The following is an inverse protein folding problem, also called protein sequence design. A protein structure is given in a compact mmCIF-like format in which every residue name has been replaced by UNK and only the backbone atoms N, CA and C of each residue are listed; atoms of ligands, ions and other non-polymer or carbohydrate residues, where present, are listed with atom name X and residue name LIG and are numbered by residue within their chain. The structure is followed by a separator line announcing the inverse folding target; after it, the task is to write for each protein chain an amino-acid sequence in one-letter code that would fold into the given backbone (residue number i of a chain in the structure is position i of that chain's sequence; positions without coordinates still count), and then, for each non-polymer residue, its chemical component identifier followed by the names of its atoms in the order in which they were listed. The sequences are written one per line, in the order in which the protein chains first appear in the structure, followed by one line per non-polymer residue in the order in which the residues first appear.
data_IF_529870120891
#
_entry.id   IF_529870120891
#
_cell.length_a   1.000
_cell.length_b   1.000
_cell.length_c   1.000
_cell.angle_alpha   90.00
_cell.angle_beta   90.00
_cell.angle_gamma   90.00
#
_symmetry.space_group_name_H-M   'P 1'
#
loop_
_entity.id
_entity.type
_entity.pdbx_description
1 polymer ?
#
# COMPACT_ATOMS: atom_id res chain seq x y z
N UNK A 1 -15.28 24.34 12.83
CA UNK A 1 -15.98 22.92 11.77
C UNK A 1 -16.82 21.85 12.32
N UNK A 2 -18.03 21.59 11.76
CA UNK A 2 -18.25 20.99 12.34
C UNK A 2 -18.44 19.98 11.73
N UNK A 3 -18.04 18.69 11.72
CA UNK A 3 -17.91 17.00 11.25
C UNK A 3 -19.08 16.87 10.73
N UNK A 4 -19.52 16.55 9.83
CA UNK A 4 -20.25 15.85 8.27
C UNK A 4 -19.96 14.51 8.82
N UNK A 5 -20.56 13.30 9.43
CA UNK A 5 -20.79 11.77 9.22
C UNK A 5 -21.47 11.22 8.39
N UNK A 6 -21.59 11.96 7.38
CA UNK A 6 -22.09 11.40 6.49
C UNK A 6 -20.88 11.79 4.87
N UNK A 7 -19.59 12.30 4.95
CA UNK A 7 -19.03 12.49 3.55
C UNK A 7 -18.43 10.85 3.50
N UNK A 8 -18.81 10.98 1.98
CA UNK A 8 -18.30 9.66 1.78
C UNK A 8 -16.87 9.67 1.64
N UNK A 9 -16.47 10.52 1.50
CA UNK A 9 -14.86 10.15 1.76
C UNK A 9 -14.42 9.85 3.18
N UNK A 10 -15.08 9.83 4.13
CA UNK A 10 -14.92 9.58 5.45
C UNK A 10 -14.53 7.94 5.52
N UNK A 11 -13.55 7.18 5.61
CA UNK A 11 -13.30 5.70 6.20
C UNK A 11 -13.37 5.80 7.19
N UNK A 12 -14.39 5.27 8.06
CA UNK A 12 -14.79 4.61 9.28
C UNK A 12 -13.71 3.65 10.15
N UNK A 13 -12.67 3.14 9.37
CA UNK A 13 -11.86 2.63 9.20
C UNK A 13 -10.48 3.11 10.40
N UNK A 14 -10.70 4.50 10.85
CA UNK A 14 -9.87 5.41 11.60
C UNK A 14 -10.47 5.17 12.71
N UNK A 15 -11.63 4.43 13.40
CA UNK A 15 -12.50 4.40 14.78
C UNK A 15 -12.45 2.80 15.24
N UNK A 16 -11.95 2.06 14.79
CA UNK A 16 -11.60 0.88 15.87
C UNK A 16 -10.83 0.92 16.91
N UNK A 17 -11.68 0.90 17.74
CA UNK A 17 -11.32 1.03 19.41
C UNK A 17 -10.10 0.68 19.91
N UNK A 18 -9.80 -1.09 19.31
CA UNK A 18 -9.08 -2.68 19.52
C UNK A 18 -7.91 -1.68 18.62
N UNK A 19 -7.74 -0.70 17.60
CA UNK A 19 -6.68 -0.43 17.15
C UNK A 19 -5.65 0.39 17.64
N UNK A 20 -5.78 1.25 18.85
CA UNK A 20 -5.67 1.95 19.79
C UNK A 20 -4.41 1.56 21.04
N UNK A 21 -4.45 0.16 21.24
CA UNK A 21 -3.52 -0.19 22.27
C UNK A 21 -3.01 -1.31 21.70
N UNK A 22 -1.31 -0.44 21.91
CA UNK A 22 -0.52 -1.12 21.71
C UNK A 22 -0.49 -2.75 22.33
N UNK A 23 -0.24 -3.48 21.89
CA UNK A 23 -0.26 -4.86 22.56
C UNK A 23 1.58 -5.04 22.91
N UNK A 24 1.06 -5.15 24.41
CA UNK A 24 3.13 -5.76 24.54
C UNK A 24 3.39 -6.75 23.94
N UNK A 25 4.65 -6.45 23.65
CA UNK A 25 5.27 -7.82 22.84
C UNK A 25 5.55 -7.89 21.58
N UNK A 26 4.34 -7.40 20.85
CA UNK A 26 4.09 -6.71 19.16
C UNK A 26 5.17 -5.77 18.98
N UNK A 27 5.98 -6.01 17.68
CA UNK A 27 6.46 -5.44 17.38
C UNK A 27 6.02 -4.22 15.75
N UNK A 28 5.37 -3.56 16.44
CA UNK A 28 5.01 -2.72 15.41
C UNK A 28 5.71 -1.63 14.34
N UNK A 29 7.05 -1.65 14.81
CA UNK A 29 7.88 -0.57 14.53
C UNK A 29 8.92 -1.69 13.08
N UNK A 30 8.80 -3.35 13.86
CA UNK A 30 9.59 -3.54 12.36
C UNK A 30 8.39 -4.04 11.76
N UNK A 31 6.89 -3.97 11.91
CA UNK A 31 6.13 -4.29 10.65
C UNK A 31 5.73 -2.63 10.05
N UNK A 32 6.08 -1.56 10.66
CA UNK A 32 6.01 -0.27 9.46
C UNK A 32 7.26 -0.27 8.95
N UNK A 33 7.90 -0.40 9.26
CA UNK A 33 9.22 -0.81 8.30
C UNK A 33 9.58 -1.46 7.03
N UNK A 34 8.88 -2.53 7.73
CA UNK A 34 8.91 -3.53 6.21
C UNK A 34 7.92 -3.08 5.72
N UNK A 35 6.40 -2.41 5.92
CA UNK A 35 5.67 -1.22 4.72
C UNK A 35 6.18 -0.54 4.22
N UNK A 36 7.35 0.69 4.72
CA UNK A 36 7.82 1.57 4.57
C UNK A 36 9.00 1.27 3.23
N UNK A 37 10.25 -0.17 3.47
CA UNK A 37 10.65 -0.62 2.34
C UNK A 37 10.13 -1.20 1.44
N UNK A 38 8.77 -1.47 1.64
CA UNK A 38 8.22 -2.50 0.69
C UNK A 38 7.69 -1.25 -0.35
N UNK A 39 6.99 0.28 0.52
CA UNK A 39 6.69 1.47 -0.60
C UNK A 39 7.84 1.96 -1.34
N UNK A 40 8.80 2.00 -1.00
CA UNK A 40 10.39 2.20 -1.95
C UNK A 40 10.63 1.51 -2.83
N UNK A 41 10.63 -0.25 -2.91
CA UNK A 41 10.76 -1.04 -3.59
C UNK A 41 9.42 -1.11 -4.37
N UNK A 42 8.39 -0.70 -4.18
CA UNK A 42 7.50 -0.55 -4.81
C UNK A 42 7.94 0.91 -6.45
N UNK A 43 7.79 1.75 -5.52
CA UNK A 43 7.89 2.85 -6.24
C UNK A 43 9.11 2.80 -6.87
N UNK A 44 9.94 2.58 -7.28
CA UNK A 44 11.46 2.02 -7.20
C UNK A 44 11.19 1.68 -8.72
N UNK A 45 10.28 0.01 -8.86
CA UNK A 45 10.08 -1.15 -9.56
C UNK A 45 8.94 -0.22 -10.65
N UNK A 46 8.28 0.42 -9.98
CA UNK A 46 7.07 1.62 -11.06
C UNK A 46 7.71 2.41 -11.63
N UNK A 47 9.00 3.06 -11.63
CA UNK A 47 10.27 3.89 -11.79
C UNK A 47 10.69 3.40 -13.11
N UNK A 48 11.41 2.38 -12.65
CA UNK A 48 12.16 1.52 -13.69
C UNK A 48 10.90 0.98 -15.01
N UNK A 49 9.66 0.56 -14.64
CA UNK A 49 8.92 -0.06 -15.71
C UNK A 49 8.12 1.65 -16.23
N UNK A 50 8.07 2.70 -15.91
CA UNK A 50 8.13 3.98 -17.03
C UNK A 50 6.93 4.51 -16.45
N UNK A 51 6.30 3.96 -15.36
CA UNK A 51 5.27 4.68 -14.94
C UNK A 51 5.27 5.65 -13.90
N UNK A 52 4.34 6.50 -14.53
CA UNK A 52 4.95 7.50 -13.91
C UNK A 52 3.93 7.77 -12.19
N UNK A 53 4.97 8.27 -11.26
CA UNK A 53 5.07 8.28 -10.27
C UNK A 53 4.93 9.18 -9.66
N UNK A 54 4.61 10.45 -10.16
CA UNK A 54 4.74 11.40 -9.54
C UNK A 54 2.90 12.22 -8.26
N UNK A 55 1.97 11.93 -8.69
CA UNK A 55 0.41 11.73 -8.14
C UNK A 55 0.28 10.55 -7.13
N UNK A 56 1.38 9.46 -7.21
CA UNK A 56 1.49 8.47 -6.76
C UNK A 56 1.51 8.51 -5.11
N UNK A 57 0.41 8.08 -3.80
CA UNK A 57 0.85 8.59 -2.66
C UNK A 57 0.66 6.70 -1.86
N UNK A 58 1.07 6.85 -0.84
CA UNK A 58 1.78 5.92 0.00
C UNK A 58 1.45 6.25 1.18
N UNK A 59 1.08 5.10 2.09
CA UNK A 59 0.96 4.89 3.69
C UNK A 59 0.85 3.86 4.00
N UNK A 60 2.37 3.92 4.38
CA UNK A 60 2.79 2.38 5.33
C UNK A 60 2.44 2.94 6.92
N UNK A 61 2.00 1.54 7.58
CA UNK A 61 1.15 1.43 8.59
C UNK A 61 1.11 -0.02 9.36
N UNK A 62 1.03 -0.01 10.62
CA UNK A 62 0.75 -1.90 11.10
C UNK A 62 -0.88 -1.81 11.28
N UNK A 63 -1.15 -3.31 11.07
CA UNK A 63 -1.92 -3.82 12.02
C UNK A 63 -1.80 -4.21 13.30
N UNK A 64 -3.21 -4.03 14.01
CA UNK A 64 -3.05 -4.98 15.33
C UNK A 64 -2.00 -5.96 15.71
N UNK A 65 -1.78 -6.74 15.07
CA UNK A 65 -0.86 -8.11 14.91
C UNK A 65 0.62 -7.45 14.97
N UNK A 66 1.20 -6.21 14.73
CA UNK A 66 2.24 -5.74 13.85
C UNK A 66 2.58 -6.17 13.47
N UNK A 67 1.64 -6.99 12.03
CA UNK A 67 2.21 -6.49 10.68
C UNK A 67 2.15 -5.33 9.69
N UNK A 68 3.17 -4.94 8.82
CA UNK A 68 3.20 -4.18 7.76
C UNK A 68 2.26 -3.86 6.77
N UNK A 69 1.65 -2.91 6.83
CA UNK A 69 0.55 -2.64 5.61
C UNK A 69 0.93 -1.77 4.84
N UNK A 70 0.41 -1.40 3.68
CA UNK A 70 1.23 -0.58 2.78
C UNK A 70 -0.46 0.01 2.00
N UNK A 71 -0.41 0.84 2.09
CA UNK A 71 -2.04 1.99 1.59
C UNK A 71 -1.41 2.50 0.14
N UNK A 72 -1.86 2.52 -0.94
CA UNK A 72 -2.05 3.14 -2.05
C UNK A 72 -3.08 4.16 -2.75
N UNK A 73 -2.90 5.32 -3.17
CA UNK A 73 -3.49 5.77 -3.68
C UNK A 73 -2.68 6.05 -5.36
N UNK A 74 -3.61 5.70 -6.51
CA UNK A 74 -2.99 5.27 -7.62
C UNK A 74 -3.90 6.32 -8.12
N UNK A 75 -3.63 7.22 -9.45
CA UNK A 75 -4.08 7.82 -10.34
C UNK A 75 -4.76 6.16 -11.38
N UNK A 76 -5.93 6.74 -12.09
CA UNK A 76 -6.19 5.35 -12.53
C UNK A 76 -5.37 4.94 -13.63
N UNK A 77 -4.61 5.96 -14.51
CA UNK A 77 -3.34 5.50 -15.23
C UNK A 77 -2.13 4.69 -14.70
N UNK A 78 -1.65 5.55 -13.44
CA UNK A 78 -1.20 4.20 -13.35
C UNK A 78 -1.41 2.87 -12.46
N UNK A 79 -2.29 2.86 -12.05
CA UNK A 79 -2.81 1.57 -11.75
C UNK A 79 -3.32 0.44 -12.89
N UNK A 80 -3.21 1.19 -14.10
CA UNK A 80 -3.27 0.17 -15.31
C UNK A 80 -1.89 -0.46 -15.95
N UNK A 81 -1.16 1.03 -15.64
CA UNK A 81 0.11 0.68 -16.04
C UNK A 81 0.90 -0.50 -15.31
N UNK A 82 0.74 -0.45 -14.12
CA UNK A 82 1.20 -1.56 -12.99
C UNK A 82 0.73 -2.82 -12.94
N UNK A 83 -0.62 -3.12 -13.68
CA UNK A 83 -2.01 -4.52 -14.23
C UNK A 83 -1.05 -4.60 -15.61
N UNK A 84 -0.86 -4.05 -16.58
CA UNK A 84 0.07 -4.66 -17.57
C UNK A 84 1.20 -5.06 -17.50
N UNK A 85 1.97 -4.25 -16.51
CA UNK A 85 3.37 -4.29 -16.53
C UNK A 85 3.44 -6.19 -15.47
N UNK A 86 2.97 -5.77 -14.44
CA UNK A 86 1.99 -7.57 -13.54
C UNK A 86 2.30 -8.77 -14.51
N UNK A 87 1.09 -8.28 -15.66
CA UNK A 87 0.60 -9.42 -16.33
C UNK A 87 2.02 -9.86 -17.61
N UNK A 88 2.71 -9.15 -18.05
CA UNK A 88 3.71 -9.33 -18.68
C UNK A 88 4.58 -9.56 -17.90
N UNK A 89 4.88 -9.89 -17.13
CA UNK A 89 6.26 -10.26 -16.32
C UNK A 89 5.98 -11.74 -16.02
N UNK A 90 4.27 -11.90 -15.76
CA UNK A 90 3.89 -13.31 -15.58
C UNK A 90 4.04 -14.51 -16.80
N UNK A 91 3.43 -13.65 -18.00
CA UNK A 91 3.69 -14.33 -19.37
C UNK A 91 4.84 -14.72 -19.14
N UNK A 92 6.01 -13.34 -18.71
CA UNK A 92 7.58 -13.93 -19.27
C UNK A 92 7.81 -15.43 -18.33
N UNK A 93 7.81 -15.41 -17.20
CA UNK A 93 7.38 -16.59 -16.07
C UNK A 93 7.07 -17.75 -17.03
N UNK A 94 5.90 -17.55 -17.04
CA UNK A 94 5.27 -19.04 -17.93
C UNK A 94 6.23 -19.75 -19.24
N UNK A 95 6.46 -18.48 -19.72
CA UNK A 95 7.03 -18.93 -21.12
C UNK A 95 8.84 -19.39 -20.55
N UNK A 96 9.56 -18.71 -20.29
CA UNK A 96 10.85 -19.54 -19.21
C UNK A 96 10.44 -20.61 -18.64
N UNK A 97 9.49 -20.99 -17.99
CA UNK A 97 9.20 -22.09 -16.80
C UNK A 97 8.68 -23.49 -17.88
N UNK A 98 8.53 -23.33 -19.29
CA UNK A 98 7.61 -23.81 -20.30
C UNK A 98 8.78 -24.45 -21.32
#
# INVERSE_FOLDING_TARGET
MQHDPMDPNFNDEALEPDGWMWVRGVDYVAGWRSAVDAATELKGAMDEAGIDTTEVMSTASTTTDGSGVLRLSLPVQAALALANAAREDALRWRKAGA
#
